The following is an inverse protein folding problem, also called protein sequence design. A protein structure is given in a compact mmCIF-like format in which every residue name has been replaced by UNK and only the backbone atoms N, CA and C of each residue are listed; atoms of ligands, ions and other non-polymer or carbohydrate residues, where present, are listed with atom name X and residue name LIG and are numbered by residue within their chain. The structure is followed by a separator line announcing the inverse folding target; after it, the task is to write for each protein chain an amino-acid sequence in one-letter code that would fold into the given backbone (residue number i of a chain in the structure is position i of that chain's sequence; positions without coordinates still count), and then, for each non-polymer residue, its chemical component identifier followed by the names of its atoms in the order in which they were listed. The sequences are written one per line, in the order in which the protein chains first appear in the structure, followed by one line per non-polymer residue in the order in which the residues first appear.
data_IF_282477464990
#
_entry.id   IF_282477464990
#
_cell.length_a   1.000
_cell.length_b   1.000
_cell.length_c   1.000
_cell.angle_alpha   90.00
_cell.angle_beta   90.00
_cell.angle_gamma   90.00
#
_symmetry.space_group_name_H-M   'P 1'
#
loop_
_entity.id
_entity.type
_entity.pdbx_description
1 polymer ?
#
# COMPACT_ATOMS: atom_id res chain seq x y z
N UNK A 1 -13.74 17.42 50.48
CA UNK A 1 -14.62 16.08 49.72
C UNK A 1 -14.85 16.11 48.69
N UNK A 2 -14.26 14.82 48.01
CA UNK A 2 -13.85 14.45 46.91
C UNK A 2 -15.03 14.75 45.54
N UNK A 3 -14.54 14.75 44.47
CA UNK A 3 -14.90 13.87 43.34
C UNK A 3 -13.70 13.60 42.22
N UNK A 4 -13.74 12.49 42.04
CA UNK A 4 -13.14 11.88 41.15
C UNK A 4 -13.11 12.39 39.97
N UNK A 5 -12.42 11.90 38.48
CA UNK A 5 -12.42 11.50 37.96
C UNK A 5 -10.98 11.04 36.61
N UNK A 6 -10.34 10.21 36.61
CA UNK A 6 -9.59 9.81 35.43
C UNK A 6 -10.40 9.96 34.53
N UNK A 7 -9.48 10.42 33.47
CA UNK A 7 -9.70 10.07 31.96
C UNK A 7 -8.90 10.88 30.73
N UNK A 8 -7.44 9.98 30.89
CA UNK A 8 -6.20 9.61 29.61
C UNK A 8 -7.09 11.15 28.38
N UNK A 9 -6.42 12.03 27.88
CA UNK A 9 -6.14 12.43 26.50
C UNK A 9 -6.09 10.96 25.27
N UNK A 10 -6.63 10.67 24.91
CA UNK A 10 -6.44 10.05 23.66
C UNK A 10 -6.95 10.40 22.57
N UNK A 11 -5.96 11.09 21.85
CA UNK A 11 -6.07 11.56 20.25
C UNK A 11 -6.93 10.95 19.46
N UNK A 12 -8.03 11.72 19.08
CA UNK A 12 -8.99 11.21 17.98
C UNK A 12 -8.20 11.45 17.28
N UNK A 13 -7.61 9.72 15.90
CA UNK A 13 -7.54 10.07 14.71
C UNK A 13 -8.80 9.15 14.75
N UNK A 14 -9.58 9.36 14.19
CA UNK A 14 -10.69 9.53 13.51
C UNK A 14 -10.25 9.60 12.01
N UNK A 15 -9.15 8.91 11.12
CA UNK A 15 -8.74 9.11 9.69
C UNK A 15 -10.19 8.82 9.21
N UNK A 16 -10.91 9.41 9.04
CA UNK A 16 -12.17 10.10 8.34
C UNK A 16 -11.81 9.86 6.77
N UNK A 17 -11.42 8.97 6.61
CA UNK A 17 -11.40 9.18 4.80
C UNK A 17 -12.03 8.55 4.41
N UNK A 18 -13.49 8.07 4.17
CA UNK A 18 -14.13 8.13 2.84
C UNK A 18 -15.25 9.39 2.67
N UNK A 19 -14.62 10.08 1.40
CA UNK A 19 -14.89 10.87 0.44
C UNK A 19 -16.40 11.90 0.42
N UNK A 20 -15.39 12.49 0.41
CA UNK A 20 -16.54 13.76 -0.24
C UNK A 20 -17.27 13.74 -1.55
N UNK A 21 -17.98 15.04 -1.98
CA UNK A 21 -19.71 14.57 -2.01
C UNK A 21 -19.89 14.50 -3.73
N UNK A 22 -20.92 13.84 -4.17
CA UNK A 22 -22.13 14.06 -4.91
C UNK A 22 -22.01 12.99 -6.31
N UNK A 23 -23.08 12.23 -6.29
CA UNK A 23 -23.72 11.66 -7.30
C UNK A 23 -24.80 11.68 -7.32
N UNK A 24 -25.89 11.87 -7.37
CA UNK A 24 -27.64 11.62 -8.21
C UNK A 24 -27.52 10.16 -9.04
N UNK A 25 -28.54 9.47 -8.84
CA UNK A 25 -28.48 8.61 -9.39
C UNK A 25 -28.39 8.30 -10.73
N UNK A 26 -28.29 7.17 -11.59
CA UNK A 26 -28.64 6.74 -12.15
C UNK A 26 -28.16 4.95 -12.28
N UNK A 27 -29.13 4.08 -12.98
CA UNK A 27 -29.39 2.87 -13.28
C UNK A 27 -28.31 2.16 -13.99
N UNK A 28 -28.35 0.95 -14.22
CA UNK A 28 -27.14 -0.16 -14.69
C UNK A 28 -27.49 -0.31 -16.18
N UNK A 29 -26.17 -0.01 -17.18
CA UNK A 29 -26.48 -0.58 -18.81
C UNK A 29 -24.98 -0.85 -18.95
N UNK A 30 -24.49 -2.40 -19.00
CA UNK A 30 -23.83 -2.94 -20.14
C UNK A 30 -23.03 -1.78 -21.31
N UNK A 31 -21.56 -2.66 -21.33
CA UNK A 31 -21.34 -3.13 -22.61
C UNK A 31 -19.99 -2.28 -22.24
N UNK A 32 -18.74 -2.90 -22.73
CA UNK A 32 -17.43 -2.57 -23.52
C UNK A 32 -16.77 -2.11 -23.19
N UNK A 33 -15.65 -1.31 -22.53
CA UNK A 33 -13.96 -1.76 -23.00
C UNK A 33 -13.24 -1.93 -21.95
N UNK A 34 -12.25 -2.33 -22.18
CA UNK A 34 -11.13 -2.71 -21.48
C UNK A 34 -10.43 -0.93 -21.55
N UNK A 35 -10.36 -0.95 -19.76
CA UNK A 35 -9.50 -0.08 -18.69
C UNK A 35 -8.72 -0.88 -17.92
N UNK A 36 -7.81 -1.34 -18.19
CA UNK A 36 -6.93 -1.73 -16.95
C UNK A 36 -6.59 -0.36 -16.19
N UNK A 37 -6.69 -0.71 -14.87
CA UNK A 37 -6.08 0.60 -13.95
C UNK A 37 -5.12 1.00 -14.80
N UNK A 38 -4.95 1.89 -15.25
CA UNK A 38 -3.61 2.71 -15.83
C UNK A 38 -2.55 2.74 -14.58
N UNK A 39 -1.48 1.62 -14.94
CA UNK A 39 -0.05 1.69 -14.18
C UNK A 39 0.26 3.37 -13.68
N UNK A 40 -0.12 3.84 -12.86
CA UNK A 40 0.98 4.55 -11.90
C UNK A 40 2.25 4.37 -12.55
N UNK A 41 2.69 5.65 -13.58
CA UNK A 41 3.63 5.54 -14.35
C UNK A 41 4.81 6.25 -12.92
N UNK A 42 4.75 5.21 -12.09
CA UNK A 42 6.63 5.80 -11.19
C UNK A 42 7.51 6.12 -12.20
N UNK A 43 7.65 7.20 -12.50
CA UNK A 43 8.69 8.14 -13.50
C UNK A 43 9.57 8.23 -12.51
N UNK A 44 10.66 7.10 -12.41
CA UNK A 44 11.64 7.79 -11.68
C UNK A 44 12.76 5.98 -11.18
N UNK A 45 11.31 4.98 -10.86
CA UNK A 45 12.03 3.60 -9.92
C UNK A 45 12.06 2.39 -11.29
N UNK A 46 13.71 2.28 -10.87
CA UNK A 46 13.96 1.02 -11.52
C UNK A 46 13.20 -0.06 -11.36
N UNK A 47 13.08 -0.85 -12.01
CA UNK A 47 12.67 -2.06 -11.29
C UNK A 47 13.57 -3.22 -11.39
N UNK A 48 13.78 -3.77 -10.22
CA UNK A 48 14.64 -4.92 -9.46
C UNK A 48 14.12 -5.96 -9.31
N UNK A 49 14.82 -7.03 -9.92
CA UNK A 49 14.89 -8.56 -9.95
C UNK A 49 15.25 -9.23 -8.34
N UNK A 50 13.85 -9.55 -7.75
CA UNK A 50 14.04 -10.27 -6.31
C UNK A 50 14.12 -11.78 -6.30
N UNK A 51 14.99 -12.63 -5.56
CA UNK A 51 14.75 -13.69 -5.46
C UNK A 51 13.90 -13.95 -4.42
N UNK A 52 12.88 -15.21 -4.50
CA UNK A 52 11.77 -15.24 -3.24
C UNK A 52 12.15 -16.97 -3.11
N UNK A 53 12.89 -16.99 -1.77
CA UNK A 53 13.40 -17.89 -1.50
C UNK A 53 12.52 -19.44 -1.03
N UNK A 54 11.53 -18.79 -0.68
CA UNK A 54 10.33 -20.01 -0.31
C UNK A 54 9.70 -20.79 -1.44
N UNK A 55 9.67 -20.32 -2.79
CA UNK A 55 9.17 -20.82 -3.87
C UNK A 55 10.06 -21.22 -4.97
N UNK A 56 11.52 -20.45 -4.99
CA UNK A 56 12.68 -20.53 -5.52
C UNK A 56 12.08 -19.94 -6.79
N UNK A 57 11.43 -18.43 -6.94
CA UNK A 57 11.03 -17.75 -7.67
C UNK A 57 11.76 -16.39 -7.92
N UNK A 58 11.68 -16.15 -9.40
CA UNK A 58 12.29 -14.57 -9.68
C UNK A 58 10.86 -14.09 -9.97
N UNK A 59 11.11 -12.49 -8.98
CA UNK A 59 10.22 -11.42 -9.70
C UNK A 59 10.61 -10.35 -9.62
N UNK A 60 10.10 -9.63 -11.09
CA UNK A 60 10.50 -7.59 -10.82
C UNK A 60 9.81 -7.19 -10.54
N UNK A 61 10.26 -6.37 -9.17
CA UNK A 61 9.51 -5.53 -8.32
C UNK A 61 9.52 -4.02 -8.56
N UNK A 62 9.13 -2.92 -8.17
CA UNK A 62 9.59 -1.66 -8.26
C UNK A 62 9.85 -1.22 -6.36
N UNK A 63 11.45 -1.18 -6.51
CA UNK A 63 10.87 -0.06 -4.60
C UNK A 63 10.23 0.93 -4.66
N UNK A 64 9.57 0.53 -3.19
CA UNK A 64 8.80 1.91 -3.06
C UNK A 64 9.44 3.32 -2.93
N UNK A 65 9.29 4.53 -2.97
CA UNK A 65 10.09 5.57 -3.53
C UNK A 65 10.81 5.84 -1.88
N UNK A 66 10.31 5.40 -0.70
CA UNK A 66 11.06 6.14 0.57
C UNK A 66 11.98 5.48 0.82
N UNK A 67 12.35 3.61 -0.09
CA UNK A 67 13.61 2.75 0.12
C UNK A 67 14.24 3.33 -0.81
N UNK A 68 13.79 4.06 -2.08
CA UNK A 68 14.83 4.51 -2.88
C UNK A 68 15.69 5.99 -2.50
N UNK A 69 14.62 6.45 -1.54
CA UNK A 69 15.23 7.70 -1.02
C UNK A 69 16.25 7.92 -0.27
N UNK A 70 16.55 6.83 0.56
CA UNK A 70 17.57 5.87 2.16
C UNK A 70 16.23 6.41 3.52
N UNK A 71 15.29 6.69 2.90
CA UNK A 71 14.36 7.36 4.28
C UNK A 71 13.87 5.91 4.90
N UNK A 72 14.45 4.77 4.65
CA UNK A 72 13.89 3.43 4.85
C UNK A 72 15.21 2.37 4.28
N UNK A 73 15.45 1.26 5.73
CA UNK A 73 16.27 0.35 4.71
C UNK A 73 15.59 -1.15 4.83
N UNK A 74 14.33 -0.79 5.19
CA UNK A 74 13.34 -2.36 4.94
C UNK A 74 12.39 -2.24 4.38
N UNK A 75 12.54 -3.01 2.67
CA UNK A 75 11.25 -3.49 2.47
C UNK A 75 10.62 -4.35 2.14
N UNK A 76 9.41 -4.30 2.64
CA UNK A 76 8.73 -5.18 2.46
C UNK A 76 7.82 -5.85 1.39
N UNK A 77 7.93 -7.22 0.95
CA UNK A 77 7.18 -7.65 -0.22
C UNK A 77 7.30 -9.57 -0.04
N UNK A 78 5.79 -9.39 -0.69
CA UNK A 78 5.31 -10.83 -0.65
C UNK A 78 5.56 -11.40 -1.66
N UNK A 79 5.91 -12.78 -1.35
CA UNK A 79 6.00 -13.97 -2.82
C UNK A 79 4.65 -13.77 -3.52
N UNK A 80 5.26 -14.13 -5.19
CA UNK A 80 3.76 -13.97 -5.41
C UNK A 80 3.26 -15.27 -6.01
N UNK A 81 3.64 -16.45 -5.34
CA UNK A 81 3.38 -18.12 -5.09
C UNK A 81 2.75 -18.15 -4.13
N UNK A 82 3.30 -17.92 -2.92
CA UNK A 82 2.60 -18.35 -1.86
C UNK A 82 2.10 -17.15 -0.66
N UNK A 83 2.45 -16.04 -0.94
CA UNK A 83 2.13 -15.09 -0.50
C UNK A 83 2.79 -14.79 0.92
N UNK A 84 4.03 -15.36 1.32
CA UNK A 84 5.08 -15.28 2.22
C UNK A 84 5.58 -13.67 2.34
N UNK A 85 5.43 -13.26 3.10
CA UNK A 85 6.12 -11.90 3.73
C UNK A 85 7.55 -11.98 3.90
N UNK A 86 8.53 -11.58 2.66
CA UNK A 86 10.04 -11.03 2.73
C UNK A 86 10.72 -10.17 3.08
N UNK A 87 11.71 -9.77 3.98
CA UNK A 87 12.09 -8.40 3.97
C UNK A 87 13.59 -8.04 3.36
N UNK A 88 13.50 -7.10 2.70
CA UNK A 88 14.42 -6.90 1.52
C UNK A 88 15.18 -5.62 2.88
N UNK A 89 16.67 -5.98 2.58
CA UNK A 89 17.31 -4.72 3.78
C UNK A 89 18.60 -4.15 2.64
N UNK A 90 18.37 -2.82 2.90
CA UNK A 90 19.33 -2.11 1.74
C UNK A 90 20.39 -1.35 2.84
N UNK A 91 21.51 -1.82 2.43
CA UNK A 91 22.94 -1.11 3.12
C UNK A 91 23.36 -0.26 2.21
#
# INVERSE_FOLDING_TARGET
MPNESSQNPDPQFELDLCSDPGAPGQSPSNRSNGQRPHGQRLSGASPVRLYFGCCRVYAQMVPPEHVMQGRSDIWRAHCPRCGRLIEVLFQ
#
